data_IF_150342690889
#
_entry.id   IF_150342690889
#
_cell.length_a   1.000
_cell.length_b   1.000
_cell.length_c   1.000
_cell.angle_alpha   90.00
_cell.angle_beta   90.00
_cell.angle_gamma   90.00
#
_symmetry.space_group_name_H-M   'P 1'
#
loop_
_entity.id
_entity.type
_entity.pdbx_description
1 polymer ?
#
# COMPACT_ATOMS: atom_id res chain seq x y z
N UNK A 1 4.03 -1.66 2.30
CA UNK A 1 2.99 -1.69 1.80
C UNK A 1 2.43 -1.43 0.74
N UNK A 2 1.45 -1.76 0.13
CA UNK A 2 1.18 -1.88 -1.37
C UNK A 2 0.57 -0.47 -1.48
N UNK A 3 0.19 -0.27 -2.94
CA UNK A 3 0.07 0.71 -3.34
C UNK A 3 -1.48 1.36 -3.36
N UNK A 4 -2.22 0.66 -2.95
CA UNK A 4 -3.92 0.72 -2.80
C UNK A 4 -4.16 0.66 -1.85
N UNK A 5 -3.55 0.98 -0.83
CA UNK A 5 -3.60 1.05 0.64
C UNK A 5 -3.94 2.54 0.79
N UNK A 6 -4.80 2.81 2.02
CA UNK A 6 -4.77 3.90 2.68
C UNK A 6 -4.64 3.88 4.19
N UNK A 7 -3.33 4.58 4.45
CA UNK A 7 -3.02 4.92 6.39
C UNK A 7 -4.14 5.88 7.01
N UNK A 8 -5.03 5.09 7.76
CA UNK A 8 -5.92 5.89 8.71
C UNK A 8 -5.13 6.34 10.30
N UNK A 9 -4.54 5.55 10.29
CA UNK A 9 -3.39 5.69 11.68
C UNK A 9 -2.59 6.02 11.84
N UNK A 10 -1.42 6.09 12.96
CA UNK A 10 -0.39 6.97 12.95
C UNK A 10 0.30 5.59 13.14
N UNK A 11 1.16 5.28 12.30
CA UNK A 11 2.15 3.69 11.81
C UNK A 11 3.32 3.48 12.70
N UNK A 12 3.34 4.90 13.69
CA UNK A 12 4.46 5.10 14.29
C UNK A 12 4.59 3.29 15.46
N UNK A 13 2.70 3.13 15.69
CA UNK A 13 2.85 2.06 16.50
C UNK A 13 3.22 0.69 16.04
N UNK A 14 3.37 0.69 14.92
CA UNK A 14 4.30 -0.83 14.13
C UNK A 14 5.09 -0.59 14.64
N UNK A 15 6.03 0.32 14.91
CA UNK A 15 7.49 0.24 15.63
C UNK A 15 7.32 -0.85 17.36
N UNK A 16 6.40 -0.75 17.74
CA UNK A 16 6.20 -1.68 19.31
C UNK A 16 6.79 -2.86 18.70
N UNK A 17 6.26 -3.76 17.85
CA UNK A 17 6.45 -5.18 17.39
C UNK A 17 7.82 -5.36 17.45
N UNK A 18 8.74 -4.24 16.92
CA UNK A 18 10.13 -4.78 16.44
C UNK A 18 10.90 -4.24 17.62
N UNK A 19 10.25 -3.53 18.80
CA UNK A 19 11.17 -3.25 19.78
C UNK A 19 10.55 -3.85 20.91
N UNK A 20 9.76 -4.51 21.27
CA UNK A 20 9.08 -4.72 22.27
C UNK A 20 8.73 -6.60 22.53
N UNK A 21 9.03 -6.83 23.01
CA UNK A 21 8.26 -8.37 23.48
C UNK A 21 8.98 -9.89 22.47
N UNK A 22 8.06 -10.52 22.20
CA UNK A 22 8.66 -11.61 21.06
C UNK A 22 8.77 -11.29 19.77
N UNK A 23 10.18 -11.60 18.92
CA UNK A 23 11.08 -10.44 18.24
C UNK A 23 10.37 -11.94 16.66
N UNK A 24 10.37 -11.08 15.73
CA UNK A 24 10.23 -11.79 14.30
C UNK A 24 10.71 -10.84 13.51
N UNK A 25 11.24 -12.02 12.29
CA UNK A 25 11.99 -11.40 10.79
C UNK A 25 11.18 -10.52 10.40
N UNK A 26 10.08 -10.85 10.22
CA UNK A 26 9.20 -10.29 9.81
C UNK A 26 7.48 -10.17 10.26
N UNK A 27 6.67 -8.99 10.24
CA UNK A 27 5.47 -9.04 10.84
C UNK A 27 4.20 -8.90 9.83
N UNK A 28 3.09 -9.52 9.81
CA UNK A 28 2.20 -9.48 8.97
C UNK A 28 0.56 -9.78 9.36
N UNK A 29 -0.20 -8.89 8.58
CA UNK A 29 -1.65 -9.64 9.04
C UNK A 29 -2.09 -10.50 8.84
N UNK A 30 -2.06 -11.71 9.40
CA UNK A 30 -2.61 -13.06 8.75
C UNK A 30 -4.06 -13.19 8.99
N UNK A 31 -4.60 -12.83 7.95
CA UNK A 31 -5.96 -13.00 7.20
C UNK A 31 -6.07 -14.19 6.57
N UNK A 32 -7.16 -14.62 6.00
CA UNK A 32 -7.56 -15.80 5.43
C UNK A 32 -7.01 -15.51 4.14
N UNK A 33 -6.99 -14.68 3.34
CA UNK A 33 -6.50 -14.66 2.18
C UNK A 33 -5.30 -14.46 2.09
N UNK A 34 -4.13 -15.44 2.44
CA UNK A 34 -2.58 -15.94 2.49
C UNK A 34 -1.89 -14.82 1.10
N UNK A 35 -2.41 -14.81 0.06
CA UNK A 35 -1.71 -13.94 -0.70
C UNK A 35 -1.83 -12.28 -0.34
N UNK A 36 -2.63 -12.04 0.58
CA UNK A 36 -2.65 -10.62 1.14
C UNK A 36 -1.63 -10.43 2.70
N UNK A 37 -1.32 -11.46 3.09
CA UNK A 37 -0.08 -11.13 3.81
C UNK A 37 1.27 -10.35 3.26
N UNK A 38 2.12 -10.18 2.31
CA UNK A 38 2.82 -9.33 1.82
C UNK A 38 2.61 -7.97 1.85
N UNK A 39 0.98 -7.68 1.82
CA UNK A 39 0.84 -6.23 1.27
C UNK A 39 1.24 -5.51 2.45
N UNK A 40 1.09 -5.92 3.38
CA UNK A 40 1.59 -4.66 4.95
C UNK A 40 2.72 -5.16 5.15
N UNK A 41 4.10 -5.55 5.89
CA UNK A 41 5.04 -6.22 6.39
C UNK A 41 5.47 -4.62 7.07
N UNK A 42 6.35 -5.40 8.33
CA UNK A 42 7.04 -4.62 9.35
C UNK A 42 8.33 -5.55 9.57
N UNK A 43 9.55 -5.23 9.29
CA UNK A 43 10.91 -5.65 9.43
C UNK A 43 11.40 -5.58 10.53
N UNK A 44 11.86 -6.11 10.94
CA UNK A 44 13.43 -6.44 12.25
C UNK A 44 14.34 -6.71 11.61
N UNK A 45 15.29 -5.82 10.93
CA UNK A 45 16.05 -5.98 10.17
C UNK A 45 17.46 -6.37 10.59
N UNK A 46 17.53 -6.55 12.24
CA UNK A 46 18.26 -7.50 13.09
C UNK A 46 18.38 -8.61 12.83
N UNK A 47 16.65 -9.00 12.24
CA UNK A 47 16.89 -10.43 12.00
C UNK A 47 16.39 -10.98 11.40
N UNK A 48 16.44 -10.29 9.85
CA UNK A 48 16.41 -10.68 8.39
C UNK A 48 17.47 -11.17 7.58
N UNK A 49 18.78 -11.97 8.27
CA UNK A 49 19.72 -12.46 8.12
C UNK A 49 19.54 -13.13 6.56
N UNK A 50 18.76 -13.89 6.57
CA UNK A 50 18.28 -15.35 5.46
C UNK A 50 17.70 -13.91 4.20
N UNK A 51 17.29 -12.95 4.20
CA UNK A 51 16.94 -12.14 3.23
C UNK A 51 17.62 -11.58 2.54
N UNK A 52 19.19 -12.52 2.04
CA UNK A 52 20.12 -11.66 1.03
C UNK A 52 19.84 -11.20 -0.38
N UNK A 53 20.41 -10.64 -1.11
CA UNK A 53 20.47 -10.61 -2.32
C UNK A 53 20.44 -11.51 -3.24
N UNK A 54 21.30 -12.69 -3.01
CA UNK A 54 21.31 -13.80 -3.71
C UNK A 54 20.01 -14.57 -3.37
N UNK A 55 19.65 -14.61 -2.23
CA UNK A 55 18.08 -15.13 -1.34
C UNK A 55 17.19 -14.93 -2.81
N UNK A 56 17.38 -12.94 -3.09
CA UNK A 56 15.99 -12.50 -3.92
C UNK A 56 16.43 -12.60 -5.46
N UNK A 57 17.46 -12.49 -5.76
CA UNK A 57 17.91 -12.66 -7.15
C UNK A 57 17.72 -14.22 -7.81
N UNK A 58 17.78 -15.39 -7.13
CA UNK A 58 17.23 -16.43 -7.49
C UNK A 58 15.65 -16.90 -7.49
N UNK A 59 15.31 -17.28 -8.58
CA UNK A 59 14.37 -17.39 -9.87
C UNK A 59 13.47 -18.14 -8.50
N UNK A 60 14.15 -19.31 -7.66
CA UNK A 60 13.43 -20.67 -7.32
C UNK A 60 12.65 -20.41 -5.92
N UNK A 61 13.06 -19.23 -5.46
CA UNK A 61 12.70 -18.06 -4.26
C UNK A 61 11.61 -17.42 -4.57
N UNK A 62 10.51 -16.95 -3.72
CA UNK A 62 9.61 -16.33 -3.69
C UNK A 62 9.43 -15.81 -2.21
N UNK A 63 10.05 -14.47 -2.01
CA UNK A 63 10.02 -13.41 -0.48
C UNK A 63 9.06 -12.97 0.16
N UNK A 64 8.03 -13.21 -1.31
CA UNK A 64 6.45 -13.30 -0.44
C UNK A 64 6.00 -14.79 0.60
N UNK A 65 6.51 -15.64 0.29
CA UNK A 65 6.16 -16.82 0.86
C UNK A 65 6.31 -17.16 2.38
N UNK A 66 7.54 -15.79 2.90
CA UNK A 66 8.37 -15.94 3.71
C UNK A 66 9.28 -17.06 4.19
N UNK A 67 9.68 -18.00 3.67
CA UNK A 67 10.13 -19.07 3.22
C UNK A 67 11.75 -18.80 4.20
N UNK A 68 12.02 -17.91 3.83
CA UNK A 68 13.36 -17.30 4.56
C UNK A 68 13.31 -16.75 6.04
N UNK A 69 12.29 -16.70 6.71
CA UNK A 69 11.93 -15.86 7.87
C UNK A 69 11.79 -17.39 8.92
N UNK A 70 12.32 -17.34 10.01
CA UNK A 70 12.77 -18.50 11.27
C UNK A 70 11.32 -18.39 11.68
N UNK A 71 10.75 -17.36 12.18
CA UNK A 71 9.14 -16.79 12.22
C UNK A 71 8.56 -15.75 11.25
N UNK A 72 7.02 -15.98 11.65
CA UNK A 72 6.62 -14.84 11.00
C UNK A 72 5.84 -14.18 12.29
N UNK A 73 5.96 -13.04 12.54
CA UNK A 73 4.54 -12.41 13.60
C UNK A 73 3.23 -11.74 12.79
N UNK A 74 2.39 -11.56 14.09
CA UNK A 74 1.30 -11.36 13.31
C UNK A 74 0.12 -10.04 14.25
N UNK A 75 0.03 -9.36 13.94
CA UNK A 75 -0.18 -7.63 13.45
C UNK A 75 -1.86 -7.60 13.72
N UNK A 76 -2.07 -6.82 14.38
CA UNK A 76 -3.69 -7.01 14.62
C UNK A 76 -4.19 -6.65 12.84
N UNK A 77 -5.63 -7.60 12.88
CA UNK A 77 -6.25 -7.56 11.10
C UNK A 77 -6.55 -6.23 11.02
N UNK A 78 -6.47 -5.05 11.81
CA UNK A 78 -6.93 -3.65 11.72
C UNK A 78 -5.94 -3.16 10.69
N UNK A 79 -4.73 -3.47 10.73
CA UNK A 79 -3.84 -3.28 9.65
C UNK A 79 -3.52 -3.42 8.58
N UNK A 80 -4.49 -4.72 7.70
CA UNK A 80 -4.78 -4.89 6.45
C UNK A 80 -6.05 -4.99 6.32
N UNK A 81 -6.92 -3.95 6.49
CA UNK A 81 -7.99 -4.50 6.28
C UNK A 81 -8.53 -4.41 4.79
N UNK A 82 -9.04 -5.84 3.95
CA UNK A 82 -9.00 -6.07 2.93
C UNK A 82 -10.27 -5.47 2.13
N UNK A 83 -11.07 -4.48 1.82
CA UNK A 83 -12.33 -3.94 0.92
C UNK A 83 -12.31 -5.09 0.29
N UNK A 84 -13.44 -5.76 -0.16
CA UNK A 84 -14.29 -6.81 -0.31
C UNK A 84 -14.10 -8.32 0.05
N UNK A 85 -13.31 -8.41 0.50
CA UNK A 85 -12.47 -9.45 1.28
C UNK A 85 -13.18 -9.40 2.71
N UNK A 86 -12.85 -8.79 3.41
CA UNK A 86 -13.10 -8.74 5.24
C UNK A 86 -14.72 -8.28 5.06
N UNK A 87 -15.30 -8.78 6.81
CA UNK A 87 -16.37 -8.31 6.95
C UNK A 87 -16.51 -6.57 7.27
N UNK A 88 -17.17 -5.93 6.73
CA UNK A 88 -16.90 -4.39 7.19
C UNK A 88 -16.81 -4.32 8.60
N UNK A 89 -15.57 -3.04 8.90
CA UNK A 89 -15.12 -3.15 10.17
C UNK A 89 -14.68 -1.15 10.22
N UNK A 90 -15.57 -1.33 11.54
CA UNK A 90 -15.32 -0.04 11.59
C UNK A 90 -13.76 0.49 12.13
N UNK A 91 -13.12 1.49 12.50
CA UNK A 91 -11.82 1.80 13.06
C UNK A 91 -10.61 1.13 12.69
N UNK A 92 -10.23 0.65 10.70
CA UNK A 92 -9.39 0.09 10.17
C UNK A 92 -8.07 1.37 10.34
N UNK A 93 -7.23 0.32 10.65
CA UNK A 93 -5.83 1.33 10.73
C UNK A 93 -4.92 1.55 9.45
N UNK A 94 -5.12 0.74 8.92
CA UNK A 94 -4.89 0.51 7.06
C UNK A 94 -6.10 -0.23 6.07
N UNK A 95 -6.25 0.78 5.29
CA UNK A 95 -7.21 0.09 4.18
C UNK A 95 -7.22 -0.03 3.08
N UNK A 96 -7.30 -1.84 2.56
CA UNK A 96 -6.63 -2.30 1.70
C UNK A 96 -8.06 -2.50 0.30
N UNK A 97 -7.58 -1.61 -1.03
CA UNK A 97 -8.55 -1.55 -2.20
C UNK A 97 -8.59 -2.70 -2.62
N UNK A 98 -8.17 -3.80 -2.41
CA UNK A 98 -8.22 -5.30 -2.70
C UNK A 98 -8.81 -5.40 -4.39
N UNK A 99 -10.35 -4.67 -4.43
CA UNK A 99 -10.62 -4.59 -5.53
C UNK A 99 -10.37 -3.82 -6.58
N UNK A 100 -9.37 -2.65 -5.94
CA UNK A 100 -9.45 -1.69 -6.84
C UNK A 100 -9.84 -0.40 -6.32
N UNK A 101 -9.25 0.97 -6.58
CA UNK A 101 -9.40 2.35 -5.22
C UNK A 101 -10.66 2.80 -5.68
N UNK A 102 -11.37 3.77 -4.63
CA UNK A 102 -12.90 4.76 -5.59
C UNK A 102 -12.27 5.68 -6.33
N UNK A 103 -11.11 5.64 -6.93
CA UNK A 103 -10.82 6.44 -7.90
C UNK A 103 -11.84 5.86 -9.28
N UNK A 104 -12.05 4.38 -9.48
CA UNK A 104 -12.32 3.80 -10.81
C UNK A 104 -14.11 4.07 -10.21
N UNK A 105 -14.75 3.96 -11.29
CA UNK A 105 -16.64 3.99 -11.33
C UNK A 105 -17.16 2.40 -10.80
N UNK A 106 -16.32 1.56 -10.81
CA UNK A 106 -16.80 0.23 -10.46
C UNK A 106 -16.88 0.21 -8.71
N UNK A 107 -15.47 0.76 -8.23
CA UNK A 107 -15.26 0.75 -6.55
C UNK A 107 -15.23 2.28 -6.13
N UNK A 108 -16.00 3.24 -6.60
CA UNK A 108 -16.29 4.67 -6.53
C UNK A 108 -17.26 4.37 -4.44
N UNK A 109 -17.83 3.52 -4.60
CA UNK A 109 -18.74 4.08 -3.19
C UNK A 109 -18.11 2.70 -2.36
N UNK A 110 -17.36 2.02 -2.33
CA UNK A 110 -16.88 0.74 -1.38
C UNK A 110 -16.40 1.97 -0.26
N UNK A 111 -16.56 0.31 0.77
CA UNK A 111 -16.51 0.97 2.03
C UNK A 111 -15.14 1.99 2.50
N UNK A 112 -14.72 2.47 3.38
CA UNK A 112 -14.14 4.07 2.99
C UNK A 112 -13.58 4.98 1.92
N UNK A 113 -14.38 5.11 1.38
CA UNK A 113 -14.51 5.52 0.04
C UNK A 113 -14.53 7.05 -0.01
N UNK A 114 -14.90 7.58 1.63
CA UNK A 114 -15.21 9.12 1.64
C UNK A 114 -14.09 9.59 2.08
N UNK A 115 -13.13 8.66 3.07
CA UNK A 115 -11.69 8.72 3.66
C UNK A 115 -11.12 8.89 2.43
N UNK A 116 -10.75 7.73 1.50
CA UNK A 116 -10.01 7.98 0.36
C UNK A 116 -9.93 9.21 -0.31
N UNK A 117 -11.39 9.76 -0.47
CA UNK A 117 -11.49 10.79 -1.51
C UNK A 117 -10.98 12.50 -0.60
N UNK A 118 -11.36 12.19 1.10
CA UNK A 118 -10.85 13.43 1.58
C UNK A 118 -9.05 13.36 1.10
N UNK A 119 -8.51 12.66 1.27
CA UNK A 119 -7.31 12.09 1.34
C UNK A 119 -6.66 12.56 -0.31
N UNK A 120 -7.47 12.43 -1.12
CA UNK A 120 -7.17 12.87 -2.27
C UNK A 120 -7.04 13.94 -2.85
N UNK A 121 -8.18 14.25 -2.17
CA UNK A 121 -8.39 15.86 -2.16
C UNK A 121 -7.47 17.27 -1.37
N UNK A 122 -7.13 16.52 -0.50
CA UNK A 122 -6.14 17.54 0.10
C UNK A 122 -4.63 16.86 -0.53
N UNK A 123 -4.62 16.01 -0.74
CA UNK A 123 -3.26 15.68 -1.92
C UNK A 123 -3.37 16.47 -2.88
N UNK A 124 -4.58 16.91 -3.56
CA UNK A 124 -4.61 17.38 -4.76
C UNK A 124 -4.59 19.15 -5.03
N UNK A 125 -4.76 19.60 -3.86
CA UNK A 125 -4.79 20.79 -3.10
C UNK A 125 -3.55 21.88 -2.56
N UNK A 126 -2.59 20.57 -2.60
CA UNK A 126 -1.39 21.11 -1.76
C UNK A 126 -0.49 20.71 -2.80
N UNK A 127 -0.46 19.72 -4.12
CA UNK A 127 0.54 19.52 -4.67
C UNK A 127 0.04 18.72 -6.18
N UNK A 128 0.21 19.30 -7.65
CA UNK A 128 0.36 19.03 -8.76
C UNK A 128 0.42 17.87 -9.11
N UNK A 129 -0.38 16.78 -10.15
CA UNK A 129 -0.06 15.61 -10.13
C UNK A 129 1.79 15.99 -10.87
N UNK A 130 1.86 17.19 -11.45
CA UNK A 130 3.46 17.11 -12.25
C UNK A 130 4.13 17.28 -11.47
N UNK A 131 3.94 17.81 -10.24
CA UNK A 131 4.68 18.23 -9.12
C UNK A 131 5.38 16.86 -7.94
N UNK A 132 4.40 16.41 -8.41
CA UNK A 132 3.80 14.50 -7.91
C UNK A 132 4.95 14.33 -8.51
N UNK A 133 5.15 13.57 -9.98
CA UNK A 133 5.69 13.06 -10.84
C UNK A 133 6.93 13.26 -11.34
N UNK A 134 7.79 14.93 -10.42
CA UNK A 134 8.47 15.38 -10.60
C UNK A 134 9.52 15.15 -12.30
N UNK A 135 10.74 14.75 -11.93
CA UNK A 135 11.54 14.45 -13.39
C UNK A 135 11.21 13.09 -13.97
N UNK A 136 9.75 11.88 -13.38
CA UNK A 136 9.83 11.07 -13.90
C UNK A 136 9.56 10.89 -15.43
N UNK A 137 9.82 9.58 -16.20
CA UNK A 137 9.75 9.52 -17.30
C UNK A 137 8.51 9.61 -17.90
N UNK A 138 7.17 9.88 -17.13
CA UNK A 138 6.20 9.81 -17.14
C UNK A 138 5.49 11.59 -17.94
N UNK A 139 6.35 12.59 -16.46
CA UNK A 139 5.80 13.86 -16.69
C UNK A 139 5.39 14.67 -18.40
N UNK A 140 6.66 13.89 -19.01
CA UNK A 140 6.77 14.66 -20.44
C UNK A 140 5.14 14.00 -20.96
N UNK A 141 5.07 12.80 -20.83
CA UNK A 141 3.93 12.68 -21.26
C UNK A 141 2.78 12.75 -21.29
N UNK A 142 2.37 13.44 -19.59
CA UNK A 142 1.20 13.94 -19.47
C UNK A 142 1.34 15.21 -19.79
N UNK A 143 2.49 16.18 -19.90
CA UNK A 143 2.50 17.64 -20.32
C UNK A 143 2.15 17.26 -21.56
N UNK A 144 2.77 16.36 -22.04
CA UNK A 144 2.12 16.40 -24.04
C UNK A 144 0.62 16.16 -24.28
N UNK A 145 0.02 15.31 -23.23
CA UNK A 145 -1.83 15.71 -23.09
C UNK A 145 -2.27 16.37 -22.88
N UNK A 146 -1.63 17.18 -21.43
CA UNK A 146 -2.20 18.34 -21.25
C UNK A 146 -2.20 19.29 -22.07
N UNK A 147 -1.30 19.56 -23.16
CA UNK A 147 -0.82 20.87 -23.79
C UNK A 147 -1.59 20.11 -25.20
N UNK A 148 -2.12 19.01 -25.42
CA UNK A 148 -2.76 18.86 -26.35
C UNK A 148 -4.09 18.99 -26.31
N UNK A 149 -4.55 18.54 -25.18
CA UNK A 149 -6.33 19.23 -24.97
C UNK A 149 -6.36 20.40 -24.75
N UNK A 150 -5.14 21.49 -24.23
CA UNK A 150 -5.60 22.68 -23.92
C UNK A 150 -5.98 23.51 -25.32
N UNK A 151 -4.63 22.87 -26.52
CA UNK A 151 -5.14 23.56 -27.95
C UNK A 151 -5.97 23.16 -28.53
N UNK A 152 -7.14 21.55 -27.74
CA UNK A 152 -8.16 21.63 -29.33
C UNK A 152 -9.22 22.19 -28.07
N UNK A 153 -8.98 22.61 -26.76
CA UNK A 153 -10.40 23.91 -26.29
C UNK A 153 -10.19 24.90 -27.14
N UNK A 154 -9.01 25.98 -27.00
CA UNK A 154 -8.72 26.75 -28.18
C UNK A 154 -9.40 26.63 -29.60
N UNK A 155 -9.41 25.52 -29.90
CA UNK A 155 -9.52 25.57 -31.25
C UNK A 155 -10.91 25.61 -31.31
N UNK A 156 -12.36 25.44 -30.60
CA UNK A 156 -13.55 25.38 -30.40
C UNK A 156 -14.44 26.85 -30.50
#
# INVERSE_FOLDING_TARGET
MDADMLCLWPIEELQEFVTQGERHPVWVVKSSQRFEWPSLMVFDNELCNNLTPEYIDDEANNPATFDWADSVGELDPRWNHCVGYDKPRSHAKVVHYTQGIPHFPETRDCEYSEEWWDEYSAMTSNCSWLELMGSSVHADAVLTKLNERALAWQSR
#
